data_IF_712345045128
#
_entry.id   IF_712345045128
#
_cell.length_a   1.000
_cell.length_b   1.000
_cell.length_c   1.000
_cell.angle_alpha   90.00
_cell.angle_beta   90.00
_cell.angle_gamma   90.00
#
_symmetry.space_group_name_H-M   'P 1'
#
loop_
_entity.id
_entity.type
_entity.pdbx_description
1 polymer ?
#
# COMPACT_ATOMS: atom_id res chain seq x y z
N UNK A 1 -18.49 3.17 9.45
CA UNK A 1 -17.66 2.66 9.74
C UNK A 1 -18.02 1.39 10.95
N UNK A 2 -17.29 0.19 10.10
CA UNK A 2 -17.68 -1.21 11.03
C UNK A 2 -16.29 -2.13 11.32
N UNK A 3 -16.49 -3.07 12.40
CA UNK A 3 -15.78 -3.94 13.23
C UNK A 3 -15.65 -5.35 12.74
N UNK A 4 -15.35 -6.63 12.09
CA UNK A 4 -15.62 -7.67 11.80
C UNK A 4 -14.54 -8.52 12.04
N UNK A 5 -14.58 -9.74 12.67
CA UNK A 5 -13.88 -10.95 12.43
C UNK A 5 -13.39 -10.91 11.24
N UNK A 6 -11.63 -11.26 11.71
CA UNK A 6 -11.08 -11.98 10.17
C UNK A 6 -10.32 -12.79 10.76
N UNK A 7 -10.80 -14.13 10.64
CA UNK A 7 -10.03 -15.56 11.53
C UNK A 7 -10.45 -15.67 12.91
N UNK A 8 -9.52 -15.78 13.88
CA UNK A 8 -10.23 -16.44 15.04
C UNK A 8 -8.52 -15.02 15.79
N UNK A 9 -7.84 -14.36 15.39
CA UNK A 9 -6.94 -14.10 15.78
C UNK A 9 -6.57 -12.18 15.40
N UNK A 10 -7.59 -11.94 14.39
CA UNK A 10 -7.69 -10.47 13.82
C UNK A 10 -9.18 -9.62 13.59
N UNK A 11 -9.24 -8.57 13.36
CA UNK A 11 -10.29 -7.88 13.09
C UNK A 11 -10.15 -6.95 12.14
N UNK A 12 -11.16 -6.56 11.34
CA UNK A 12 -10.84 -5.44 10.39
C UNK A 12 -11.83 -4.49 10.41
N UNK A 13 -10.84 -3.24 10.94
CA UNK A 13 -12.14 -1.97 10.77
C UNK A 13 -11.93 -1.37 9.22
N UNK A 14 -13.50 -1.59 8.79
CA UNK A 14 -13.90 -0.94 7.69
C UNK A 14 -13.78 0.50 7.86
N UNK A 15 -13.38 1.78 7.18
CA UNK A 15 -13.73 3.20 7.17
C UNK A 15 -14.49 3.51 5.98
N UNK A 16 -14.71 2.69 4.74
CA UNK A 16 -15.66 2.50 3.73
C UNK A 16 -15.71 1.16 2.81
N UNK A 17 -17.48 1.26 2.23
CA UNK A 17 -17.41 -0.08 1.27
C UNK A 17 -16.72 -0.21 0.28
N UNK A 18 -16.51 1.24 -0.94
CA UNK A 18 -15.34 1.36 -1.81
C UNK A 18 -14.52 2.20 -1.24
N UNK A 19 -13.31 1.85 -2.34
CA UNK A 19 -12.36 3.33 -2.41
C UNK A 19 -12.14 3.51 -3.31
N UNK A 20 -12.81 3.48 -4.68
CA UNK A 20 -13.17 3.76 -5.54
C UNK A 20 -14.32 5.07 -5.97
N UNK A 21 -14.71 5.26 -4.93
CA UNK A 21 -15.60 6.63 -4.63
C UNK A 21 -15.35 7.92 -3.83
N UNK A 22 -14.11 8.14 -3.54
CA UNK A 22 -13.08 8.83 -2.29
C UNK A 22 -11.41 8.11 -2.42
N UNK A 23 -11.06 8.23 -3.37
CA UNK A 23 -9.96 7.36 -2.76
C UNK A 23 -9.11 8.30 -1.68
N UNK A 24 -8.60 9.73 -2.06
CA UNK A 24 -7.79 10.12 -0.70
C UNK A 24 -8.52 10.18 0.40
N UNK A 25 -9.13 10.63 0.35
CA UNK A 25 -10.21 10.90 1.58
C UNK A 25 -10.64 9.78 2.50
N UNK A 26 -10.91 8.16 1.62
CA UNK A 26 -10.94 6.93 2.26
C UNK A 26 -9.75 6.48 2.56
N UNK A 27 -8.37 6.93 2.31
CA UNK A 27 -7.09 6.41 3.04
C UNK A 27 -7.00 7.53 3.56
N UNK A 28 -6.87 8.80 4.21
CA UNK A 28 -6.91 9.85 4.58
C UNK A 28 -7.38 8.71 5.88
N UNK A 29 -8.99 8.68 5.79
CA UNK A 29 -9.66 8.17 7.13
C UNK A 29 -8.87 6.74 7.89
N UNK A 30 -8.62 5.78 6.86
CA UNK A 30 -8.23 4.96 7.38
C UNK A 30 -6.80 4.97 7.71
N UNK A 31 -5.91 5.63 7.46
CA UNK A 31 -4.37 6.08 8.07
C UNK A 31 -4.91 6.84 9.63
N UNK A 32 -5.52 7.66 9.43
CA UNK A 32 -6.05 7.98 10.92
C UNK A 32 -6.62 6.91 11.78
N UNK A 33 -7.36 6.05 11.54
CA UNK A 33 -8.07 5.09 12.44
C UNK A 33 -6.56 4.28 12.47
N UNK A 34 -5.79 4.10 11.66
CA UNK A 34 -4.30 3.70 11.85
C UNK A 34 -3.63 4.19 13.14
N UNK A 35 -3.38 5.57 12.92
CA UNK A 35 -2.68 6.38 13.87
C UNK A 35 -3.46 5.92 15.43
N UNK A 36 -4.77 6.15 15.29
CA UNK A 36 -5.32 6.56 16.51
C UNK A 36 -5.50 4.68 17.34
N UNK A 37 -5.18 3.92 16.65
CA UNK A 37 -5.11 2.51 17.53
C UNK A 37 -3.50 2.41 17.61
N UNK A 38 -2.57 2.62 16.82
CA UNK A 38 -1.14 2.57 16.97
C UNK A 38 -1.11 3.55 18.73
N UNK A 39 -1.48 4.48 18.73
CA UNK A 39 -1.35 5.39 20.41
C UNK A 39 -2.03 4.87 21.55
N UNK A 40 -3.39 3.86 20.96
CA UNK A 40 -3.89 3.42 21.80
C UNK A 40 -3.54 2.50 22.52
N UNK A 41 -2.01 1.42 21.98
CA UNK A 41 -1.82 1.13 22.40
C UNK A 41 -2.42 -0.50 22.98
N UNK A 42 -3.14 -0.59 22.18
CA UNK A 42 -4.66 -1.61 23.23
C UNK A 42 -3.61 -3.06 23.59
N UNK A 43 -4.09 -3.43 24.75
CA UNK A 43 -3.32 -4.88 25.59
C UNK A 43 -3.46 -5.53 24.50
N UNK A 44 -2.93 -6.81 24.09
CA UNK A 44 -2.94 -7.75 23.27
C UNK A 44 -2.93 -7.64 21.77
N UNK A 45 -2.93 -6.22 21.34
CA UNK A 45 -2.75 -5.92 19.77
C UNK A 45 -1.27 -6.08 19.85
N UNK A 46 -0.77 -6.88 18.66
CA UNK A 46 0.13 -7.22 17.96
C UNK A 46 0.87 -6.63 16.50
N UNK A 47 -0.05 -6.37 16.05
CA UNK A 47 0.40 -5.38 14.80
C UNK A 47 -1.23 -4.91 14.17
N UNK A 48 -0.42 -3.97 13.51
CA UNK A 48 -1.77 -3.15 12.87
C UNK A 48 -1.26 -2.95 11.25
N UNK A 49 -2.36 -3.10 10.72
CA UNK A 49 -2.16 -3.20 8.84
C UNK A 49 -3.16 -2.46 7.83
N UNK A 50 -2.99 -0.67 7.67
CA UNK A 50 -3.95 0.00 6.49
C UNK A 50 -3.04 -0.69 5.50
N UNK A 51 -5.28 -0.73 5.15
CA UNK A 51 -5.04 -0.91 3.48
C UNK A 51 -6.51 -0.13 2.88
N UNK A 52 -6.03 0.47 2.03
CA UNK A 52 -7.17 0.94 0.94
C UNK A 52 -8.41 1.61 1.89
N UNK A 53 -9.35 0.86 2.63
CA UNK A 53 -10.41 1.14 3.16
C UNK A 53 -10.97 0.72 4.84
N UNK A 54 -9.46 0.45 5.04
CA UNK A 54 -9.39 -0.41 6.13
C UNK A 54 -8.09 -0.65 7.26
N UNK A 55 -8.68 -0.44 8.19
CA UNK A 55 -7.23 -1.49 9.49
C UNK A 55 -7.58 -2.88 9.68
N UNK A 56 -6.75 -3.80 9.23
CA UNK A 56 -6.72 -4.99 10.05
C UNK A 56 -5.95 -4.73 11.51
N UNK A 57 -6.63 -5.40 12.53
CA UNK A 57 -5.71 -5.15 14.27
C UNK A 57 -5.90 -6.67 14.31
N UNK A 58 -4.58 -7.55 14.64
CA UNK A 58 -3.98 -8.52 14.68
C UNK A 58 -3.67 -8.52 16.19
N UNK A 59 -4.44 -9.83 16.84
CA UNK A 59 -3.75 -9.53 18.52
C UNK A 59 -3.32 -11.08 18.41
N UNK A 60 -2.82 -10.88 20.08
CA UNK A 60 -2.90 -12.59 20.78
C UNK A 60 -4.21 -12.86 21.61
N UNK A 61 -4.67 -13.81 21.24
CA UNK A 61 -6.33 -14.29 21.68
C UNK A 61 -5.88 -14.40 23.27
N UNK A 62 -4.49 -15.47 23.54
CA UNK A 62 -4.38 -15.71 25.07
C UNK A 62 -3.90 -14.68 25.81
N UNK A 63 -3.52 -13.74 24.86
CA UNK A 63 -3.50 -12.17 25.88
C UNK A 63 -4.28 -11.06 26.15
N UNK A 64 -5.30 -10.97 25.56
CA UNK A 64 -6.44 -10.23 25.38
C UNK A 64 -7.39 -11.38 26.16
N UNK A 65 -7.53 -12.25 26.23
CA UNK A 65 -8.52 -13.05 27.24
C UNK A 65 -8.04 -13.61 28.18
N UNK A 66 -6.56 -13.23 28.57
CA UNK A 66 -6.41 -13.44 30.16
C UNK A 66 -6.88 -12.13 30.80
N UNK A 67 -7.23 -11.41 30.31
CA UNK A 67 -7.41 -9.47 31.02
C UNK A 67 -8.83 -9.81 31.19
N UNK A 68 -9.87 -10.72 30.75
CA UNK A 68 -11.12 -10.89 31.25
C UNK A 68 -12.23 -12.09 31.15
N UNK A 69 -11.74 -13.11 31.06
CA UNK A 69 -12.03 -14.53 31.26
C UNK A 69 -13.27 -15.40 30.51
N UNK A 70 -12.99 -14.88 29.33
CA UNK A 70 -14.46 -15.34 28.38
C UNK A 70 -14.13 -15.69 26.90
N UNK A 71 -13.95 -16.79 26.17
CA UNK A 71 -13.46 -16.69 25.01
C UNK A 71 -14.83 -16.51 24.30
N UNK A 72 -15.82 -16.41 24.21
CA UNK A 72 -16.85 -16.12 23.65
C UNK A 72 -17.19 -14.82 23.41
N UNK A 73 -16.55 -13.39 24.17
CA UNK A 73 -16.50 -12.04 24.06
C UNK A 73 -15.19 -11.59 23.57
N UNK A 74 -14.74 -11.85 24.05
CA UNK A 74 -13.24 -11.49 23.01
C UNK A 74 -12.93 -10.62 21.83
N UNK A 75 -14.18 -11.09 20.86
CA UNK A 75 -14.23 -10.36 19.87
C UNK A 75 -14.99 -9.27 19.80
N UNK A 76 -16.18 -8.78 21.03
CA UNK A 76 -16.54 -8.19 21.52
C UNK A 76 -16.19 -6.81 22.19
N UNK A 77 -15.67 -7.48 23.04
CA UNK A 77 -14.76 -6.46 23.90
C UNK A 77 -13.44 -6.23 23.16
N UNK A 78 -12.70 -6.67 22.57
CA UNK A 78 -11.78 -5.92 21.97
C UNK A 78 -12.17 -4.77 20.59
N UNK A 79 -13.72 -5.14 19.87
CA UNK A 79 -13.98 -4.39 19.01
C UNK A 79 -14.66 -2.87 20.09
N UNK A 80 -15.24 -3.03 21.24
CA UNK A 80 -15.59 -2.34 22.46
C UNK A 80 -13.94 -1.11 22.37
N UNK A 81 -12.95 -1.98 22.82
CA UNK A 81 -11.98 -0.94 23.16
C UNK A 81 -11.39 -0.09 21.64
N UNK A 82 -11.16 -0.76 20.41
CA UNK A 82 -11.44 -0.07 19.08
C UNK A 82 -12.30 0.96 19.01
N UNK A 83 -13.27 1.01 19.52
CA UNK A 83 -14.61 1.62 19.32
C UNK A 83 -14.12 2.74 19.90
N UNK A 84 -13.42 2.96 21.10
CA UNK A 84 -13.48 3.62 22.39
C UNK A 84 -12.21 4.52 21.96
N UNK A 85 -10.93 3.57 21.39
CA UNK A 85 -9.99 4.55 20.69
C UNK A 85 -10.15 5.58 19.63
N UNK A 86 -11.07 4.88 18.35
CA UNK A 86 -11.34 5.83 17.64
C UNK A 86 -12.23 6.78 17.66
N UNK A 87 -13.07 6.95 18.50
CA UNK A 87 -13.80 7.86 18.98
C UNK A 87 -13.15 9.34 19.63
N UNK A 88 -13.02 10.59 18.78
CA UNK A 88 -12.05 11.64 18.76
C UNK A 88 -12.80 12.25 20.38
N UNK A 89 -11.55 12.11 21.29
CA UNK A 89 -11.58 13.60 22.53
C UNK A 89 -12.09 14.82 21.52
N UNK A 90 -12.82 14.99 21.42
CA UNK A 90 -13.04 16.96 21.40
C UNK A 90 -12.72 17.54 19.82
N UNK A 91 -13.02 18.01 19.32
CA UNK A 91 -12.42 18.87 18.02
C UNK A 91 -11.04 19.41 17.93
N UNK A 92 -10.88 19.43 18.94
CA UNK A 92 -9.29 20.38 18.93
C UNK A 92 -8.65 19.32 18.33
N UNK A 93 -8.30 17.94 18.82
CA UNK A 93 -7.64 17.08 18.08
C UNK A 93 -7.45 16.41 16.52
N UNK A 94 -8.35 17.08 16.16
CA UNK A 94 -9.23 16.83 14.54
C UNK A 94 -7.61 17.44 13.82
N UNK A 95 -7.59 19.10 14.02
CA UNK A 95 -6.79 20.00 13.24
C UNK A 95 -4.93 19.34 13.51
N UNK A 96 -4.88 18.34 14.51
CA UNK A 96 -3.48 17.96 14.99
C UNK A 96 -2.96 16.59 14.47
N UNK A 97 -3.73 15.72 13.78
CA UNK A 97 -4.10 14.43 13.18
C UNK A 97 -3.97 14.68 11.71
N UNK A 98 -4.14 15.65 11.30
CA UNK A 98 -3.93 15.65 9.63
C UNK A 98 -2.53 16.38 9.15
N UNK A 99 -1.21 16.29 10.08
CA UNK A 99 -0.47 17.03 9.79
C UNK A 99 0.97 16.64 10.12
N UNK A 100 1.36 14.99 9.97
CA UNK A 100 2.37 14.69 9.71
C UNK A 100 2.41 14.60 7.99
N UNK A 101 3.03 15.52 7.03
CA UNK A 101 2.88 15.72 5.60
C UNK A 101 3.58 13.97 5.39
N UNK A 102 2.68 14.31 4.48
CA UNK A 102 3.42 13.09 3.24
C UNK A 102 3.99 12.88 3.08
N UNK A 103 5.54 12.06 3.31
CA UNK A 103 6.64 12.46 2.83
C UNK A 103 6.41 12.25 0.92
N UNK A 104 6.99 12.92 0.31
CA UNK A 104 7.16 12.41 -1.24
C UNK A 104 8.39 12.02 -1.31
N UNK A 105 8.61 11.10 -2.02
CA UNK A 105 9.24 10.31 -2.39
C UNK A 105 9.68 9.69 -3.88
N UNK A 106 10.58 10.42 -4.66
CA UNK A 106 10.91 10.33 -5.97
C UNK A 106 11.63 8.65 -6.27
N UNK A 107 10.91 7.79 -6.77
CA UNK A 107 11.69 6.86 -7.48
C UNK A 107 12.06 7.08 -8.92
N UNK A 108 13.06 6.76 -8.97
CA UNK A 108 14.16 6.62 -10.46
C UNK A 108 13.31 5.17 -11.36
N UNK A 109 12.88 5.39 -12.35
CA UNK A 109 12.88 4.40 -12.91
C UNK A 109 13.18 4.30 -14.85
N UNK A 110 13.78 3.67 -14.83
CA UNK A 110 14.60 3.15 -16.13
C UNK A 110 13.16 2.39 -17.12
N UNK A 111 12.63 2.67 -18.33
CA UNK A 111 11.12 1.94 -18.67
C UNK A 111 11.94 1.72 -20.21
N UNK A 112 13.07 1.13 -20.55
CA UNK A 112 13.86 0.58 -21.60
C UNK A 112 13.19 -0.76 -21.81
N UNK A 113 13.20 -1.10 -23.01
CA UNK A 113 12.47 -2.78 -23.35
C UNK A 113 13.02 -4.08 -22.24
N UNK A 114 14.10 -3.90 -22.02
CA UNK A 114 14.79 -4.77 -21.48
C UNK A 114 14.33 -4.90 -19.65
N UNK A 115 13.34 -3.92 -18.93
CA UNK A 115 13.04 -3.88 -18.03
C UNK A 115 11.16 -3.90 -18.15
N UNK A 116 11.08 -3.22 -18.94
CA UNK A 116 9.48 -2.71 -19.89
C UNK A 116 8.69 -3.89 -20.69
N UNK A 117 8.83 -5.39 -20.08
CA UNK A 117 8.56 -6.19 -20.84
C UNK A 117 7.24 -6.44 -21.49
N UNK A 118 6.46 -5.48 -20.98
CA UNK A 118 5.17 -5.30 -21.41
C UNK A 118 4.49 -4.30 -21.43
N UNK A 119 5.35 -2.95 -21.71
CA UNK A 119 5.05 -1.62 -22.05
C UNK A 119 4.15 -1.84 -23.37
N UNK A 120 4.81 -2.59 -24.13
CA UNK A 120 4.00 -2.51 -25.68
C UNK A 120 2.39 -3.04 -25.19
N UNK A 121 2.33 -3.93 -24.59
CA UNK A 121 0.74 -4.39 -24.48
C UNK A 121 -0.33 -3.42 -23.73
N UNK A 122 0.52 -2.61 -22.75
CA UNK A 122 0.14 -1.45 -21.79
C UNK A 122 -0.52 -0.22 -23.57
N UNK A 123 0.71 0.14 -24.01
CA UNK A 123 0.23 0.91 -24.90
C UNK A 123 -0.48 0.94 -26.23
N UNK A 124 -0.93 -1.18 -26.15
CA UNK A 124 -1.45 -1.29 -27.25
C UNK A 124 -3.13 -0.95 -26.91
N UNK A 125 -3.02 -1.76 -25.34
CA UNK A 125 -4.65 -1.65 -24.29
C UNK A 125 -5.41 -0.30 -24.01
N UNK A 126 -4.18 0.43 -24.29
CA UNK A 126 -4.78 1.98 -23.66
C UNK A 126 -4.99 2.99 -25.18
N UNK A 127 -3.95 2.16 -26.43
CA UNK A 127 -3.92 3.06 -27.68
C UNK A 127 -3.47 4.48 -27.31
N UNK A 128 -2.13 4.06 -26.40
CA UNK A 128 -1.39 5.20 -26.10
C UNK A 128 0.01 4.55 -27.01
N UNK A 129 1.08 5.62 -27.52
CA UNK A 129 2.09 5.27 -27.41
C UNK A 129 2.99 4.81 -26.36
N UNK A 130 4.40 3.80 -26.36
CA UNK A 130 4.82 3.83 -25.42
C UNK A 130 5.36 5.06 -24.41
N UNK A 131 5.94 5.79 -25.49
CA UNK A 131 6.13 7.49 -24.82
C UNK A 131 5.32 8.08 -24.06
N UNK A 132 4.23 8.26 -24.80
CA UNK A 132 2.82 8.28 -24.12
C UNK A 132 2.39 7.82 -22.42
N UNK A 133 2.13 6.36 -22.95
CA UNK A 133 2.68 6.01 -21.18
C UNK A 133 3.66 6.06 -20.55
N UNK A 134 4.82 6.12 -20.62
CA UNK A 134 6.10 6.61 -19.91
C UNK A 134 5.74 7.94 -19.22
N UNK A 135 5.42 9.16 -19.94
CA UNK A 135 5.15 10.70 -19.94
C UNK A 135 4.15 10.10 -18.81
N UNK A 136 3.42 9.63 -19.01
CA UNK A 136 1.72 10.13 -18.13
C UNK A 136 2.18 9.08 -16.66
N UNK A 137 2.95 8.08 -16.86
CA UNK A 137 3.41 7.34 -15.73
C UNK A 137 4.12 7.84 -15.03
N UNK A 138 5.37 9.00 -15.39
CA UNK A 138 6.21 9.30 -14.62
C UNK A 138 6.10 10.74 -14.48
N UNK A 139 4.79 11.56 -15.15
CA UNK A 139 4.33 12.55 -14.52
C UNK A 139 3.25 12.94 -13.10
N UNK A 140 2.79 11.06 -13.06
CA UNK A 140 2.18 11.33 -12.33
C UNK A 140 1.79 11.30 -10.57
N UNK A 141 1.44 11.39 -9.68
CA UNK A 141 1.45 11.67 -8.26
C UNK A 141 0.56 10.52 -8.10
N UNK A 142 1.36 9.48 -7.13
CA UNK A 142 0.63 8.23 -6.54
C UNK A 142 0.62 8.89 -4.88
N UNK A 143 -0.38 7.64 -4.47
CA UNK A 143 -0.08 7.62 -3.05
C UNK A 143 -0.09 5.66 -2.43
N UNK A 144 0.50 5.61 -1.70
CA UNK A 144 0.62 4.06 -0.66
C UNK A 144 -0.27 4.27 -0.45
N UNK A 145 -1.33 3.22 -0.96
CA UNK A 145 -2.64 2.57 -0.44
C UNK A 145 -2.32 0.95 0.79
N UNK A 146 -1.62 0.60 0.22
CA UNK A 146 -1.03 -0.58 0.88
C UNK A 146 0.28 -1.33 0.97
N UNK A 147 0.85 -1.63 1.62
CA UNK A 147 1.98 -2.59 1.47
C UNK A 147 1.76 -4.12 2.08
N UNK A 148 1.70 -5.23 1.01
CA UNK A 148 1.50 -6.11 1.60
C UNK A 148 1.86 -7.02 0.46
N UNK A 149 1.30 -8.65 0.02
CA UNK A 149 1.30 -9.72 -0.53
C UNK A 149 2.97 -10.16 -0.76
N UNK A 150 4.24 -9.33 -0.61
CA UNK A 150 5.51 -9.96 -0.29
C UNK A 150 6.19 -8.66 0.76
N UNK A 151 6.85 -9.02 1.77
CA UNK A 151 7.41 -7.80 2.46
C UNK A 151 7.95 -6.53 1.26
N UNK A 152 7.46 -5.62 1.61
CA UNK A 152 7.51 -4.39 1.00
C UNK A 152 7.20 -3.97 -0.66
N UNK A 153 6.54 -5.01 -1.02
CA UNK A 153 5.51 -4.55 -2.12
C UNK A 153 4.52 -3.69 -1.96
N UNK A 154 4.53 -2.71 -2.72
CA UNK A 154 3.93 -1.19 -2.63
C UNK A 154 2.75 -0.93 -3.30
N UNK A 155 1.64 -1.01 -2.93
CA UNK A 155 0.35 -0.62 -4.03
C UNK A 155 0.23 0.85 -3.64
N UNK A 156 0.15 1.14 -5.05
CA UNK A 156 -0.40 2.90 -5.43
C UNK A 156 -1.60 3.09 -5.96
N UNK A 157 -1.97 4.11 -5.59
CA UNK A 157 -3.71 4.75 -5.87
C UNK A 157 -2.93 5.67 -6.67
N UNK A 158 -4.03 5.81 -7.27
CA UNK A 158 -3.93 7.89 -8.29
C UNK A 158 -3.50 7.18 -9.88
N UNK A 159 -3.00 5.83 -10.01
CA UNK A 159 -2.82 5.68 -11.48
C UNK A 159 -4.01 5.92 -12.21
N UNK A 160 -3.79 7.18 -13.20
CA UNK A 160 -4.63 7.87 -14.30
C UNK A 160 -5.51 6.70 -15.15
N UNK A 161 -6.64 7.06 -15.32
CA UNK A 161 -7.66 5.70 -15.66
C UNK A 161 -7.11 5.50 -16.93
N UNK A 162 -6.70 6.35 -18.05
CA UNK A 162 -6.65 6.14 -19.16
C UNK A 162 -5.35 5.23 -19.37
N UNK A 163 -4.35 4.41 -17.82
CA UNK A 163 -3.30 3.90 -17.68
C UNK A 163 -3.71 2.44 -17.62
N UNK A 164 -5.19 2.33 -17.22
CA UNK A 164 -5.57 1.17 -16.14
C UNK A 164 -5.72 0.00 -17.70
N UNK A 165 -4.96 -1.09 -17.32
CA UNK A 165 -5.00 -2.17 -17.92
C UNK A 165 -4.91 -3.19 -17.48
N UNK A 166 -5.47 -4.48 -17.64
CA UNK A 166 -6.23 -5.82 -17.12
C UNK A 166 -4.97 -6.00 -16.61
N UNK A 167 -4.75 -6.77 -15.64
CA UNK A 167 -3.31 -8.37 -14.84
C UNK A 167 -3.18 -9.11 -16.66
N UNK A 168 -2.31 -9.84 -16.37
CA UNK A 168 -1.97 -10.71 -17.91
C UNK A 168 -2.67 -12.24 -17.23
N UNK A 169 -3.43 -12.45 -18.14
CA UNK A 169 -4.07 -13.66 -18.13
C UNK A 169 -3.41 -15.14 -17.52
N UNK A 170 -1.49 -15.40 -17.59
CA UNK A 170 -0.85 -16.14 -17.37
C UNK A 170 -0.12 -15.30 -16.58
N UNK A 171 0.25 -15.07 -15.10
CA UNK A 171 1.73 -14.58 -14.87
C UNK A 171 2.58 -15.12 -14.42
N UNK A 172 3.56 -14.18 -14.38
CA UNK A 172 5.01 -14.62 -14.43
C UNK A 172 5.18 -15.36 -13.38
N UNK A 173 6.07 -16.69 -13.28
CA UNK A 173 6.63 -17.36 -12.18
C UNK A 173 7.44 -16.60 -11.60
N UNK A 174 8.34 -15.67 -12.07
CA UNK A 174 9.84 -14.75 -11.46
C UNK A 174 9.27 -13.46 -12.05
N UNK A 175 9.37 -12.72 -11.61
CA UNK A 175 9.24 -10.85 -11.88
C UNK A 175 10.77 -10.28 -10.94
N UNK A 176 11.54 -9.57 -11.46
CA UNK A 176 12.66 -9.43 -11.17
C UNK A 176 12.38 -8.55 -9.65
N UNK A 177 13.54 -8.03 -8.45
CA UNK A 177 12.96 -6.81 -7.67
C UNK A 177 13.45 -5.56 -8.83
N UNK A 178 12.65 -4.70 -8.18
CA UNK A 178 12.68 -3.29 -8.44
C UNK A 178 11.85 -3.07 -9.42
N UNK A 179 10.87 -4.45 -9.89
CA UNK A 179 10.21 -4.15 -10.88
C UNK A 179 8.83 -3.34 -10.87
N UNK A 180 8.25 -2.21 -11.78
CA UNK A 180 7.42 -1.37 -11.51
C UNK A 180 6.53 -1.92 -12.84
N UNK A 181 5.41 -2.16 -12.05
CA UNK A 181 4.00 -2.27 -12.94
C UNK A 181 2.57 -2.08 -13.00
N UNK A 182 2.06 -2.14 -14.06
CA UNK A 182 0.33 -1.68 -13.89
C UNK A 182 -0.73 -3.24 -13.67
N UNK A 183 -1.29 -3.02 -12.86
CA UNK A 183 -2.46 -3.93 -12.67
C UNK A 183 -4.25 -3.48 -12.33
N UNK A 184 -4.55 -3.54 -13.47
CA UNK A 184 -6.37 -2.99 -13.28
C UNK A 184 -5.72 -1.69 -12.75
N UNK A 185 -6.32 -0.99 -11.64
CA UNK A 185 -6.47 0.46 -11.62
C UNK A 185 -5.05 1.05 -11.16
N UNK A 186 -4.57 -0.16 -10.99
CA UNK A 186 -3.42 -0.25 -9.72
C UNK A 186 -1.58 0.32 -10.58
N UNK A 187 -0.84 0.90 -10.01
CA UNK A 187 0.48 0.78 -10.29
C UNK A 187 1.21 0.23 -8.89
N UNK A 188 2.30 -0.47 -9.05
CA UNK A 188 3.10 -0.43 -7.85
C UNK A 188 4.49 -1.40 -7.80
N UNK A 189 5.29 -1.76 -7.01
CA UNK A 189 6.67 -1.46 -7.31
C UNK A 189 7.05 -2.96 -6.48
N UNK A 190 7.56 -4.19 -7.56
CA UNK A 190 8.09 -5.49 -6.80
C UNK A 190 9.44 -5.26 -5.89
N UNK A 191 9.62 -5.53 -4.70
CA UNK A 191 10.21 -5.27 -3.95
C UNK A 191 11.24 -6.20 -3.75
N UNK A 192 10.71 -7.62 -4.30
CA UNK A 192 11.83 -8.60 -4.10
C UNK A 192 11.37 -9.79 -5.39
N UNK A 193 12.06 -10.65 -5.64
CA UNK A 193 11.70 -11.42 -6.58
C UNK A 193 10.02 -12.16 -5.97
N UNK A 194 9.94 -12.78 -7.20
CA UNK A 194 8.39 -12.69 -6.85
C UNK A 194 7.89 -13.24 -7.81
N UNK A 195 6.29 -14.40 -7.74
CA UNK A 195 5.14 -14.32 -9.05
C UNK A 195 4.35 -12.82 -9.34
N UNK A 196 3.86 -12.83 -9.99
CA UNK A 196 3.18 -11.70 -10.52
C UNK A 196 2.41 -12.18 -12.19
N UNK A 197 1.34 -11.56 -11.57
CA UNK A 197 0.42 -11.21 -13.19
C UNK A 197 0.11 -9.66 -13.79
N UNK A 198 1.19 -8.75 -12.70
CA UNK A 198 0.81 -7.56 -13.43
C UNK A 198 1.80 -7.26 -14.92
N UNK A 199 1.30 -5.57 -15.44
CA UNK A 199 2.26 -5.29 -16.76
C UNK A 199 3.40 -5.00 -15.82
N UNK A 200 4.52 -5.46 -16.43
CA UNK A 200 5.61 -4.67 -16.56
C UNK A 200 6.01 -3.55 -17.33
N UNK A 201 6.42 -2.51 -16.60
CA UNK A 201 6.66 -1.13 -17.42
C UNK A 201 8.12 -0.53 -17.55
N UNK A 202 8.46 -0.92 -16.38
CA UNK A 202 10.11 -0.22 -16.15
C UNK A 202 10.38 -0.61 -14.54
N UNK A 203 11.52 -0.66 -13.99
CA UNK A 203 12.82 -1.19 -13.21
C UNK A 203 13.28 0.29 -12.65
N UNK A 204 12.96 0.39 -11.35
CA UNK A 204 13.57 1.24 -10.20
C UNK A 204 15.23 0.23 -9.88
N UNK A 205 16.73 1.06 -9.78
CA UNK A 205 17.62 0.35 -9.24
C UNK A 205 17.24 0.29 -7.82
N UNK A 206 16.45 1.09 -7.00
CA UNK A 206 15.79 1.00 -5.45
C UNK A 206 15.69 0.09 -4.74
N UNK A 207 16.48 -0.33 -3.62
CA UNK A 207 15.77 -1.70 -2.87
C UNK A 207 14.87 -0.97 -1.65
N UNK A 208 13.42 -1.51 -1.81
CA UNK A 208 12.09 -0.78 -1.71
C UNK A 208 12.29 -1.83 -0.15
N UNK A 209 12.73 -3.15 0.22
CA UNK A 209 12.97 -3.68 1.31
C UNK A 209 14.00 -4.23 1.63
N UNK A 210 14.30 -3.74 3.26
CA UNK A 210 15.83 -4.25 4.13
C UNK A 210 15.38 -4.48 4.77
N UNK A 211 15.42 -6.01 5.58
CA UNK A 211 15.48 -6.66 6.75
C UNK A 211 16.39 -5.99 8.20
N UNK A 212 16.87 -5.09 7.35
CA UNK A 212 18.43 -5.03 8.59
C UNK A 212 17.93 -3.54 9.24
N UNK A 213 16.92 -2.88 8.32
CA UNK A 213 16.69 -1.00 8.80
C UNK A 213 15.79 -1.18 9.06
N UNK A 214 15.23 -0.06 10.02
CA UNK A 214 14.24 0.26 10.86
C UNK A 214 13.64 1.82 10.10
N UNK A 215 13.01 2.11 9.34
CA UNK A 215 11.65 0.93 9.21
C UNK A 215 12.81 0.15 7.65
N UNK A 216 11.62 -1.19 8.17
CA UNK A 216 12.68 -2.54 6.58
C UNK A 216 12.16 -1.70 5.50
N UNK A 217 10.98 -1.14 5.20
CA UNK A 217 10.53 -0.36 4.12
C UNK A 217 10.83 1.19 3.53
N UNK A 218 11.11 1.00 2.30
CA UNK A 218 11.41 2.47 1.90
C UNK A 218 10.50 3.53 2.07
N UNK A 219 8.89 2.87 1.78
CA UNK A 219 8.07 3.38 1.57
C UNK A 219 6.96 3.29 2.56
N UNK A 220 5.85 3.76 3.40
CA UNK A 220 5.36 3.67 4.17
C UNK A 220 3.39 3.92 3.50
N UNK A 221 2.77 3.27 4.03
CA UNK A 221 1.01 3.51 3.75
C UNK A 221 0.91 5.16 3.95
N UNK A 222 0.55 5.56 2.88
CA UNK A 222 0.18 7.18 2.73
C UNK A 222 1.44 8.11 2.61
N UNK A 223 3.05 7.50 1.95
CA UNK A 223 3.49 8.09 1.03
C UNK A 223 3.11 8.73 0.20
N UNK A 224 3.64 9.92 -0.35
CA UNK A 224 3.36 10.77 -1.88
C UNK A 224 4.67 9.72 -2.67
N UNK A 225 4.27 9.12 -3.86
CA UNK A 225 5.41 8.51 -4.50
C UNK A 225 5.43 9.86 -5.91
N UNK A 226 6.39 9.70 -6.47
CA UNK A 226 6.73 10.05 -8.17
C UNK A 226 7.65 9.11 -8.68
N UNK A 227 7.35 9.10 -9.81
CA UNK A 227 8.18 8.61 -10.54
C UNK A 227 8.93 9.29 -11.44
N UNK A 228 10.21 8.84 -11.60
CA UNK A 228 11.35 9.79 -12.42
C UNK A 228 11.95 8.67 -13.73
N UNK A 229 11.31 9.29 -14.88
CA UNK A 229 12.31 8.67 -15.71
C UNK A 229 13.57 8.30 -15.52
N UNK A 230 14.42 7.52 -16.04
CA UNK A 230 15.70 8.07 -16.04
C UNK A 230 16.20 6.90 -17.46
N UNK A 231 17.56 7.25 -17.97
CA UNK A 231 18.60 6.16 -18.63
C UNK A 231 18.81 5.18 -18.10
N UNK A 232 19.43 3.84 -19.22
CA UNK A 232 20.06 3.29 -18.76
C UNK A 232 21.23 3.34 -17.91
N UNK A 233 22.11 4.11 -18.40
CA UNK A 233 23.49 4.44 -17.89
C UNK A 233 23.29 5.29 -16.08
N UNK A 234 21.98 6.43 -15.84
CA UNK A 234 21.29 6.34 -14.70
C UNK A 234 21.33 5.39 -13.91
N UNK A 235 20.54 4.23 -14.28
CA UNK A 235 20.19 3.06 -13.93
C UNK A 235 21.48 2.34 -13.03
N UNK A 236 22.62 2.17 -14.00
CA UNK A 236 23.58 1.32 -13.27
C UNK A 236 23.74 1.90 -12.51
N UNK A 237 24.36 3.34 -12.51
CA UNK A 237 24.87 4.25 -11.81
C UNK A 237 24.46 4.39 -10.21
N UNK A 238 22.98 4.35 -10.29
CA UNK A 238 22.26 4.52 -9.43
C UNK A 238 22.09 2.78 -8.64
N UNK A 239 22.52 1.69 -9.22
CA UNK A 239 22.23 0.65 -8.37
C UNK A 239 22.93 0.32 -7.16
N UNK A 240 22.65 -0.04 -6.22
CA UNK A 240 23.14 0.09 -4.62
C UNK A 240 23.72 -1.57 -4.40
#
# INVERSE_FOLDING_TARGET
>A
MEIVPLGDSALVVRVREQFEDAPEETLDEALRVFQLLQRAAIPGVIELAPAYTSVAVFFDPIAVSRSNGAANVLFDELATRIRSAIIPASRRHRRRTAARGTRLTEIPVCYDAEFGFNLDRVAEHTKLSEREVIDIHSTGEYRVACIGFVPGFTFLAGLPKNLSTPRRDVPRKEIPPGSVGIGGTQTGIYPLRSPGGWNLIGRTPLKLFDPTKDPPTLLCPGDRVRFRAITREEFESLKQ
#
